data_IF_993845738573
#
_entry.id   IF_993845738573
#
_cell.length_a   1.000
_cell.length_b   1.000
_cell.length_c   1.000
_cell.angle_alpha   90.00
_cell.angle_beta   90.00
_cell.angle_gamma   90.00
#
_symmetry.space_group_name_H-M   'P 1'
#
loop_
_entity.id
_entity.type
_entity.pdbx_description
1 polymer ?
#
# COMPACT_ATOMS: atom_id res chain seq x y z
N UNK A 1 0.74 10.79 -4.07
CA UNK A 1 -0.95 10.31 -4.27
C UNK A 1 -0.85 8.93 -3.86
N UNK A 2 -2.06 8.93 -2.77
CA UNK A 2 -2.31 8.00 -1.97
C UNK A 2 -2.79 6.73 -3.07
N UNK A 3 -2.00 6.05 -2.15
CA UNK A 3 -1.99 3.81 -3.29
C UNK A 3 -3.43 3.69 -2.98
N UNK A 4 -4.03 3.50 -1.77
CA UNK A 4 -5.37 3.67 -2.20
C UNK A 4 -6.86 4.99 -2.86
N UNK A 5 -6.47 5.69 -2.78
CA UNK A 5 -7.02 6.58 -4.34
C UNK A 5 -6.80 5.91 -5.72
N UNK A 6 -5.91 5.58 -5.60
CA UNK A 6 -5.88 4.69 -7.14
C UNK A 6 -6.18 3.30 -7.76
N UNK A 7 -6.39 2.53 -6.30
CA UNK A 7 -6.88 1.36 -6.62
C UNK A 7 -8.08 1.53 -6.36
N UNK A 8 -8.90 2.12 -5.59
CA UNK A 8 -10.44 2.85 -5.71
C UNK A 8 -10.82 3.34 -6.96
N UNK A 9 -9.90 4.14 -8.16
CA UNK A 9 -10.22 4.64 -8.48
C UNK A 9 -10.43 3.29 -9.81
N UNK A 10 -9.47 2.52 -9.87
CA UNK A 10 -9.16 1.36 -10.76
C UNK A 10 -10.43 0.42 -10.76
N UNK A 11 -10.78 0.07 -9.20
CA UNK A 11 -11.76 -0.81 -9.23
C UNK A 11 -13.16 -0.05 -9.85
N UNK A 12 -13.46 1.31 -9.48
CA UNK A 12 -14.12 1.85 -10.07
C UNK A 12 -14.39 1.99 -12.21
N UNK A 13 -13.25 2.23 -12.45
CA UNK A 13 -13.04 2.29 -13.76
C UNK A 13 -13.50 0.91 -14.45
N UNK A 14 -12.99 -0.13 -13.83
CA UNK A 14 -13.40 -1.86 -14.13
C UNK A 14 -14.44 -1.74 -14.72
N UNK A 15 -14.91 -1.02 -15.09
CA UNK A 15 -16.48 -1.20 -15.74
C UNK A 15 -17.05 -0.62 -17.00
N UNK A 16 -16.85 -1.59 -18.15
CA UNK A 16 -17.30 -0.52 -19.22
C UNK A 16 -18.42 0.68 -19.36
N UNK A 17 -19.43 0.45 -18.73
CA UNK A 17 -20.76 1.41 -18.83
C UNK A 17 -20.49 2.66 -18.16
N UNK A 18 -19.29 2.36 -17.01
CA UNK A 18 -19.04 4.29 -16.46
C UNK A 18 -17.74 4.96 -17.26
N UNK A 19 -17.47 4.01 -18.06
CA UNK A 19 -16.11 4.54 -19.13
C UNK A 19 -16.67 4.80 -20.31
N UNK A 20 -18.08 4.53 -20.57
CA UNK A 20 -19.10 4.71 -21.99
C UNK A 20 -19.87 6.75 -21.04
N UNK A 21 -19.83 6.47 -20.23
CA UNK A 21 -20.95 7.34 -19.43
C UNK A 21 -19.72 8.77 -19.29
N UNK A 22 -18.14 8.27 -19.18
CA UNK A 22 -17.13 9.58 -18.94
C UNK A 22 -17.01 9.80 -20.46
N UNK A 23 -16.78 9.01 -21.39
CA UNK A 23 -16.92 9.49 -22.82
C UNK A 23 -17.87 10.40 -23.64
N UNK A 24 -19.11 10.31 -22.61
CA UNK A 24 -20.44 11.24 -22.92
C UNK A 24 -20.08 12.26 -22.39
N UNK A 25 -19.94 12.16 -20.87
CA UNK A 25 -19.43 13.61 -20.39
C UNK A 25 -18.50 14.59 -21.14
N UNK A 26 -17.59 14.51 -21.72
CA UNK A 26 -16.17 14.39 -21.94
C UNK A 26 -16.89 15.36 -23.03
N UNK A 27 -17.50 15.00 -24.01
CA UNK A 27 -18.64 15.99 -25.35
C UNK A 27 -19.53 17.19 -24.52
N UNK A 28 -19.65 17.24 -23.06
CA UNK A 28 -20.04 18.51 -22.81
C UNK A 28 -21.29 17.69 -21.90
N UNK A 29 -21.76 18.27 -20.66
CA UNK A 29 -22.60 18.32 -19.58
C UNK A 29 -23.83 17.24 -20.13
N UNK A 30 -24.32 16.36 -19.59
CA UNK A 30 -25.45 15.38 -19.81
C UNK A 30 -26.73 15.26 -18.67
N UNK A 31 -27.51 15.31 -18.47
CA UNK A 31 -28.37 14.64 -17.67
C UNK A 31 -28.53 12.67 -17.38
N UNK A 32 -29.14 12.57 -16.11
CA UNK A 32 -29.12 11.20 -16.26
C UNK A 32 -30.50 10.67 -17.15
N UNK A 33 -31.72 11.38 -17.93
CA UNK A 33 -32.64 10.88 -18.90
C UNK A 33 -31.52 10.67 -20.30
N UNK A 34 -31.07 11.64 -20.71
CA UNK A 34 -30.57 11.76 -21.73
C UNK A 34 -29.07 10.08 -22.09
N UNK A 35 -28.11 10.62 -20.59
CA UNK A 35 -27.67 8.80 -20.53
C UNK A 35 -28.20 7.79 -20.26
N UNK A 36 -29.14 7.75 -19.75
CA UNK A 36 -30.41 6.36 -19.78
C UNK A 36 -30.95 5.85 -21.38
N UNK A 37 -30.98 7.03 -22.24
CA UNK A 37 -31.75 6.89 -23.64
C UNK A 37 -30.67 7.04 -24.09
N UNK A 38 -29.50 7.57 -24.01
CA UNK A 38 -28.10 6.88 -24.95
C UNK A 38 -27.80 5.57 -24.87
N UNK A 39 -27.66 5.13 -23.89
CA UNK A 39 -27.26 3.84 -23.66
C UNK A 39 -27.71 3.02 -23.15
N UNK A 40 -29.02 2.89 -23.28
CA UNK A 40 -30.32 1.89 -23.22
C UNK A 40 -30.34 1.69 -22.03
N UNK A 41 -30.40 2.39 -20.57
CA UNK A 41 -30.04 1.48 -19.47
C UNK A 41 -31.10 2.23 -18.97
N UNK A 42 -31.72 1.07 -17.55
CA UNK A 42 -32.68 2.07 -16.73
C UNK A 42 -32.24 3.39 -16.25
N UNK A 43 -33.15 4.55 -15.90
CA UNK A 43 -33.09 5.49 -15.09
C UNK A 43 -31.94 4.98 -13.72
N UNK A 44 -32.64 3.82 -12.49
CA UNK A 44 -31.47 3.73 -11.79
C UNK A 44 -30.76 3.20 -11.72
N UNK A 45 -30.34 2.36 -13.05
CA UNK A 45 -28.45 1.43 -13.44
C UNK A 45 -28.02 2.81 -13.77
N UNK A 46 -28.00 4.04 -14.26
CA UNK A 46 -27.36 5.31 -14.43
C UNK A 46 -27.41 6.08 -13.47
N UNK A 47 -27.91 5.82 -12.53
CA UNK A 47 -27.78 6.91 -11.10
C UNK A 47 -26.93 5.70 -10.31
N UNK A 48 -27.23 4.46 -10.50
CA UNK A 48 -25.91 3.80 -9.49
C UNK A 48 -24.38 3.83 -10.16
N UNK A 49 -24.29 3.92 -11.72
CA UNK A 49 -23.03 4.39 -12.15
C UNK A 49 -22.33 5.64 -11.64
N UNK A 50 -23.51 6.54 -11.86
CA UNK A 50 -23.36 8.13 -11.35
C UNK A 50 -22.45 8.64 -9.94
N UNK A 51 -23.70 7.47 -9.41
CA UNK A 51 -22.75 7.80 -7.78
C UNK A 51 -21.73 7.16 -7.81
N UNK A 52 -21.30 5.96 -7.92
CA UNK A 52 -19.82 5.51 -8.20
C UNK A 52 -18.85 6.61 -8.43
N UNK A 53 -19.20 6.94 -10.02
CA UNK A 53 -18.53 8.28 -10.52
C UNK A 53 -17.71 9.63 -9.44
N UNK A 54 -18.78 10.00 -8.84
CA UNK A 54 -19.42 10.63 -7.74
C UNK A 54 -18.22 10.69 -6.23
N UNK A 55 -18.73 9.32 -5.93
CA UNK A 55 -18.05 9.05 -4.69
C UNK A 55 -16.63 9.36 -5.05
N UNK A 56 -15.73 8.75 -6.49
CA UNK A 56 -14.34 9.35 -6.32
C UNK A 56 -14.00 10.93 -7.09
N UNK A 57 -15.05 11.68 -6.90
CA UNK A 57 -14.76 12.71 -7.71
C UNK A 57 -14.47 12.83 -9.06
N UNK A 58 -14.95 12.01 -9.88
CA UNK A 58 -14.98 12.28 -11.60
C UNK A 58 -15.64 12.85 -11.98
N UNK A 59 -17.39 12.97 -11.28
CA UNK A 59 -18.09 13.80 -12.27
C UNK A 59 -18.44 15.29 -10.94
N UNK A 60 -19.12 16.06 -11.29
CA UNK A 60 -19.73 17.24 -10.39
C UNK A 60 -20.68 17.15 -10.99
N UNK A 61 -21.76 17.55 -10.43
CA UNK A 61 -23.31 17.84 -10.62
C UNK A 61 -23.69 19.50 -10.77
N UNK A 62 -24.37 19.67 -11.33
CA UNK A 62 -25.00 21.23 -11.54
C UNK A 62 -26.49 21.09 -11.78
N UNK A 63 -27.15 21.97 -10.61
CA UNK A 63 -28.81 21.60 -10.88
C UNK A 63 -28.67 23.35 -11.94
N UNK A 64 -29.86 22.81 -12.88
CA UNK A 64 -30.26 23.54 -13.50
C UNK A 64 -32.21 23.50 -13.93
N UNK A 65 -32.75 24.90 -12.84
CA UNK A 65 -34.18 24.65 -12.90
C UNK A 65 -34.50 23.30 -12.14
N UNK A 66 -35.41 22.09 -12.54
CA UNK A 66 -35.48 20.98 -12.10
C UNK A 66 -35.20 19.83 -12.59
N UNK A 67 -33.84 20.12 -13.51
CA UNK A 67 -32.84 19.06 -13.99
C UNK A 67 -31.60 19.24 -13.64
N UNK A 68 -30.70 18.14 -13.02
CA UNK A 68 -29.09 17.72 -12.82
C UNK A 68 -28.62 17.77 -13.80
N UNK A 69 -27.46 18.27 -14.35
CA UNK A 69 -26.45 18.08 -15.42
C UNK A 69 -25.28 17.47 -14.73
N UNK A 70 -24.54 16.54 -15.63
CA UNK A 70 -22.99 16.21 -14.87
C UNK A 70 -22.35 16.68 -15.47
N UNK A 71 -20.93 17.13 -15.06
CA UNK A 71 -19.61 16.93 -15.71
C UNK A 71 -18.59 16.15 -15.78
N UNK A 72 -18.09 15.51 -16.18
CA UNK A 72 -16.61 15.42 -16.12
C UNK A 72 -15.42 16.14 -15.24
N UNK A 73 -14.72 15.66 -14.36
CA UNK A 73 -13.66 16.18 -13.87
C UNK A 73 -12.69 15.62 -14.71
N UNK A 74 -12.14 16.27 -16.31
CA UNK A 74 -10.73 15.85 -16.84
C UNK A 74 -9.64 15.52 -16.09
N UNK A 75 -9.06 16.84 -15.61
CA UNK A 75 -8.31 17.08 -14.52
C UNK A 75 -7.79 16.35 -13.71
N UNK A 76 -8.78 15.75 -12.94
CA UNK A 76 -8.64 14.53 -11.90
C UNK A 76 -8.48 13.30 -12.57
N UNK A 77 -8.96 12.92 -13.56
CA UNK A 77 -9.16 11.73 -14.70
C UNK A 77 -7.98 11.81 -15.06
N UNK A 78 -7.23 12.59 -15.63
CA UNK A 78 -6.06 12.55 -16.55
C UNK A 78 -4.71 12.41 -15.08
N UNK A 79 -4.79 12.73 -13.74
CA UNK A 79 -4.10 12.52 -13.06
C UNK A 79 -4.29 11.34 -12.19
N UNK A 80 -5.26 10.89 -11.80
CA UNK A 80 -5.48 9.26 -11.73
C UNK A 80 -4.92 8.53 -12.95
N UNK A 81 -4.96 8.80 -14.05
CA UNK A 81 -4.85 7.53 -15.39
C UNK A 81 -3.28 7.47 -14.99
N UNK A 82 -2.38 8.55 -15.04
CA UNK A 82 -1.05 8.81 -15.39
C UNK A 82 -0.38 8.23 -13.67
N UNK A 83 -1.22 8.33 -12.45
CA UNK A 83 -0.69 7.93 -11.46
C UNK A 83 -0.23 6.97 -11.33
N UNK A 84 -0.75 5.70 -11.77
CA UNK A 84 -0.46 4.35 -11.72
C UNK A 84 1.16 4.41 -12.29
N UNK A 85 1.47 4.55 -13.52
CA UNK A 85 2.60 5.14 -14.00
C UNK A 85 4.02 5.53 -13.30
N UNK A 86 3.31 6.90 -12.55
CA UNK A 86 4.18 7.53 -11.63
C UNK A 86 4.43 6.20 -10.55
N UNK A 87 4.04 5.50 -9.64
CA UNK A 87 3.78 4.78 -8.72
C UNK A 87 4.79 3.88 -9.28
N UNK A 88 5.18 3.20 -10.64
CA UNK A 88 5.35 1.85 -11.15
C UNK A 88 6.78 2.44 -11.92
N UNK A 89 6.61 3.54 -12.14
CA UNK A 89 8.24 4.05 -12.77
C UNK A 89 8.99 4.80 -11.84
N UNK A 90 8.94 4.63 -10.08
CA UNK A 90 9.67 5.06 -9.02
C UNK A 90 10.04 6.79 -9.02
N UNK A 91 8.65 7.59 -10.07
CA UNK A 91 9.08 9.10 -10.23
C UNK A 91 7.55 9.70 -9.23
N UNK A 92 6.88 8.88 -8.79
CA UNK A 92 6.18 9.20 -7.65
C UNK A 92 6.49 8.73 -6.15
N UNK A 93 6.53 9.01 -5.28
CA UNK A 93 6.67 8.55 -3.50
C UNK A 93 5.73 7.70 -3.62
N UNK A 94 5.53 6.13 -3.60
CA UNK A 94 4.74 5.27 -3.07
C UNK A 94 4.61 5.56 -1.16
N UNK A 95 3.26 6.18 -1.19
CA UNK A 95 3.41 6.41 0.32
C UNK A 95 3.01 4.72 0.84
N UNK A 96 4.16 4.32 1.24
CA UNK A 96 3.85 3.07 2.25
C UNK A 96 3.58 3.39 3.40
N UNK A 97 2.00 3.62 3.69
CA UNK A 97 0.78 3.33 4.69
C UNK A 97 2.06 4.61 5.81
N UNK A 98 2.04 5.47 5.86
CA UNK A 98 3.14 6.43 6.66
C UNK A 98 2.57 6.32 8.20
N UNK A 99 1.36 6.25 8.12
CA UNK A 99 1.13 6.12 9.99
C UNK A 99 1.86 4.33 10.45
N UNK A 100 1.58 3.11 9.70
CA UNK A 100 2.60 1.94 10.30
C UNK A 100 3.90 2.51 10.41
N UNK A 101 4.56 3.14 9.26
CA UNK A 101 5.90 3.61 9.08
C UNK A 101 6.57 4.09 10.58
N UNK A 102 5.36 5.15 10.61
CA UNK A 102 5.24 6.12 11.85
C UNK A 102 5.12 5.18 13.39
N UNK A 103 4.30 4.51 13.63
CA UNK A 103 3.78 3.61 14.80
C UNK A 103 5.28 2.83 14.68
N UNK A 104 5.42 2.03 13.76
CA UNK A 104 7.19 1.35 13.99
C UNK A 104 8.56 2.05 14.15
N UNK A 105 8.53 3.27 13.47
CA UNK A 105 9.67 4.17 14.34
C UNK A 105 9.43 4.54 15.35
N UNK A 106 7.98 4.78 15.99
CA UNK A 106 8.09 5.19 18.00
C UNK A 106 8.59 4.04 18.78
N UNK A 107 8.03 2.42 17.81
CA UNK A 107 7.95 1.20 18.72
C UNK A 107 9.39 1.31 18.36
N UNK A 108 10.47 1.48 17.64
CA UNK A 108 11.87 1.03 17.16
C UNK A 108 12.61 1.94 18.03
N UNK A 109 12.11 3.65 18.32
CA UNK A 109 12.84 4.17 19.65
C UNK A 109 12.74 3.86 20.79
N UNK A 110 11.47 3.53 21.18
CA UNK A 110 11.75 2.64 22.45
C UNK A 110 12.13 1.92 22.95
N UNK A 111 12.46 0.86 22.24
CA UNK A 111 13.48 0.01 22.60
C UNK A 111 15.27 0.26 22.15
N UNK A 112 15.24 0.35 20.96
CA UNK A 112 16.81 1.36 20.15
C UNK A 112 17.36 2.12 21.30
N UNK A 113 18.80 2.12 21.63
CA UNK A 113 19.36 3.31 21.70
C UNK A 113 19.83 3.97 20.83
N UNK A 114 20.01 5.20 21.32
CA UNK A 114 20.56 6.49 20.21
C UNK A 114 21.91 5.86 19.36
N UNK A 115 22.36 5.00 20.00
CA UNK A 115 23.93 4.25 19.61
C UNK A 115 23.36 2.84 18.85
N UNK A 116 21.85 2.93 18.83
CA UNK A 116 21.27 1.65 17.75
C UNK A 116 21.57 0.22 18.25
N UNK A 117 21.94 0.17 19.58
CA UNK A 117 22.02 -0.97 20.47
C UNK A 117 20.38 -1.42 20.66
N UNK A 118 19.97 -2.74 20.98
CA UNK A 118 18.88 -2.93 21.39
C UNK A 118 18.53 -2.79 23.08
N UNK A 119 17.93 -2.07 23.89
CA UNK A 119 17.64 -1.98 25.24
C UNK A 119 17.30 -3.48 25.55
N UNK A 120 16.58 -4.65 25.22
CA UNK A 120 15.67 -5.56 25.37
C UNK A 120 15.02 -5.95 24.22
N UNK A 121 14.78 -7.38 23.89
CA UNK A 121 14.67 -8.24 23.24
C UNK A 121 12.47 -7.68 23.78
N UNK A 122 11.83 -7.08 22.46
CA UNK A 122 10.38 -6.87 23.15
C UNK A 122 9.81 -8.40 23.62
N UNK A 123 9.02 -8.52 24.53
CA UNK A 123 7.95 -9.75 24.64
C UNK A 123 6.72 -9.43 24.18
N UNK A 124 5.90 -8.06 23.65
CA UNK A 124 4.98 -8.56 22.45
C UNK A 124 5.23 -8.72 21.05
N UNK A 125 4.56 -9.63 20.63
CA UNK A 125 5.27 -10.14 19.24
C UNK A 125 5.03 -9.07 18.09
N UNK A 126 4.42 -8.41 18.19
CA UNK A 126 4.24 -7.55 17.12
C UNK A 126 5.53 -6.34 16.86
N UNK A 127 5.63 -5.78 18.54
CA UNK A 127 7.25 -4.96 18.80
C UNK A 127 8.30 -5.85 18.30
N UNK A 128 8.45 -7.16 18.72
CA UNK A 128 9.50 -8.10 18.47
C UNK A 128 9.59 -8.23 16.76
N UNK A 129 8.17 -8.46 16.15
CA UNK A 129 8.74 -8.64 14.68
C UNK A 129 9.38 -7.28 14.04
N UNK A 130 8.90 -5.92 14.70
CA UNK A 130 9.24 -4.66 14.35
C UNK A 130 10.86 -4.50 14.46
N UNK A 131 11.34 -4.52 15.38
CA UNK A 131 12.99 -4.85 15.66
C UNK A 131 13.41 -6.00 14.83
N UNK A 132 13.08 -7.19 14.98
CA UNK A 132 13.86 -8.06 14.10
C UNK A 132 14.03 -7.74 12.39
N UNK A 133 12.51 -6.92 11.93
CA UNK A 133 12.59 -6.69 10.43
C UNK A 133 13.67 -5.64 10.29
N UNK A 134 14.04 -4.54 11.41
CA UNK A 134 14.51 -3.97 11.48
C UNK A 134 16.22 -4.28 11.62
N UNK A 135 16.81 -5.08 12.19
CA UNK A 135 18.18 -5.92 12.20
C UNK A 135 17.83 -6.45 10.85
N UNK A 136 16.88 -7.49 10.34
CA UNK A 136 17.33 -8.48 8.88
C UNK A 136 17.69 -7.21 8.09
N UNK A 137 17.36 -5.73 7.61
CA UNK A 137 17.71 -4.98 7.03
C UNK A 137 19.51 -4.82 6.56
N UNK A 138 20.09 -5.35 7.75
CA UNK A 138 21.64 -5.10 7.35
C UNK A 138 22.23 -6.96 6.48
N UNK A 139 21.41 -7.42 6.15
CA UNK A 139 21.35 -8.89 5.40
C UNK A 139 21.56 -8.62 4.23
N UNK A 140 21.82 -9.38 2.73
CA UNK A 140 21.56 -8.90 1.85
C UNK A 140 20.86 -10.06 1.38
N UNK A 141 19.83 -10.43 0.29
CA UNK A 141 19.01 -11.01 0.02
C UNK A 141 20.04 -12.30 -1.15
N UNK A 142 19.71 -13.54 -1.45
CA UNK A 142 20.36 -14.37 -1.80
C UNK A 142 21.93 -14.74 -1.35
N UNK A 143 22.48 -13.66 0.01
CA UNK A 143 23.57 -14.06 0.52
C UNK A 143 23.74 -15.26 1.60
N UNK A 144 24.39 -16.13 1.25
CA UNK A 144 24.65 -17.31 2.57
C UNK A 144 25.80 -16.73 3.86
N UNK A 145 25.39 -16.71 4.72
CA UNK A 145 26.21 -15.88 6.41
C UNK A 145 26.00 -17.54 6.92
N UNK A 146 27.11 -18.09 7.18
CA UNK A 146 27.53 -18.40 8.24
C UNK A 146 27.26 -18.45 10.27
N UNK A 147 26.86 -19.31 10.59
CA UNK A 147 26.59 -18.80 11.92
C UNK A 147 27.10 -18.06 12.56
N UNK A 148 28.48 -17.71 12.62
CA UNK A 148 29.81 -17.14 13.33
C UNK A 148 29.39 -15.74 12.60
N UNK A 149 29.20 -15.20 11.55
CA UNK A 149 29.15 -13.94 10.91
C UNK A 149 27.49 -13.11 11.75
N UNK A 150 26.60 -14.34 11.48
CA UNK A 150 25.24 -13.99 11.76
C UNK A 150 25.33 -13.40 13.36
N UNK A 151 25.97 -14.08 14.31
CA UNK A 151 25.90 -13.62 15.83
C UNK A 151 27.11 -12.66 15.94
N UNK A 152 28.14 -12.34 15.06
CA UNK A 152 29.25 -11.22 15.15
C UNK A 152 28.50 -10.14 15.07
N UNK A 153 27.39 -9.83 13.74
CA UNK A 153 26.24 -9.27 13.56
C UNK A 153 25.34 -8.98 14.41
N UNK A 154 25.08 -9.54 15.34
CA UNK A 154 23.54 -9.16 15.93
C UNK A 154 24.06 -8.88 17.25
N UNK A 155 25.58 -9.39 17.28
CA UNK A 155 26.17 -8.94 19.15
C UNK A 155 26.31 -6.99 18.62
N UNK A 156 26.22 -6.44 18.04
CA UNK A 156 26.58 -4.97 17.87
C UNK A 156 25.18 -4.63 18.12
N UNK A 157 24.27 -5.27 18.18
CA UNK A 157 22.87 -4.88 18.51
C UNK A 157 22.72 -5.40 20.10
N UNK A 158 22.69 -6.68 20.54
CA UNK A 158 22.51 -7.12 21.54
C UNK A 158 23.45 -8.75 21.89
N UNK A 159 23.70 -8.64 23.14
CA UNK A 159 24.28 -10.00 23.71
C UNK A 159 24.06 -11.02 23.92
N UNK A 160 22.58 -11.48 23.58
CA UNK A 160 21.50 -12.23 23.71
C UNK A 160 21.43 -12.25 21.76
N UNK A 161 22.19 -12.74 21.58
CA UNK A 161 22.19 -13.16 19.94
C UNK A 161 21.64 -14.59 19.31
N UNK A 162 21.88 -15.38 20.26
CA UNK A 162 20.94 -16.54 20.38
C UNK A 162 19.62 -16.82 20.16
N UNK A 163 18.66 -16.05 21.15
CA UNK A 163 17.54 -15.33 21.22
C UNK A 163 16.96 -14.99 19.56
N UNK A 164 17.76 -13.40 19.65
CA UNK A 164 17.17 -13.17 17.80
C UNK A 164 17.66 -13.47 16.79
N UNK A 165 19.02 -14.58 17.05
CA UNK A 165 18.76 -15.52 15.67
C UNK A 165 17.79 -16.53 15.82
N UNK A 166 17.22 -17.43 16.81
CA UNK A 166 16.12 -18.10 16.55
C UNK A 166 14.90 -17.62 16.53
N UNK A 167 14.80 -16.48 16.56
CA UNK A 167 13.75 -15.70 16.14
C UNK A 167 13.90 -15.31 14.99
N UNK A 168 14.60 -15.11 14.42
CA UNK A 168 14.72 -15.23 12.89
C UNK A 168 14.34 -16.68 12.37
N UNK A 169 14.47 -17.28 12.41
CA UNK A 169 13.97 -18.39 11.78
C UNK A 169 12.99 -18.92 12.69
N UNK A 170 12.27 -18.74 13.49
CA UNK A 170 10.61 -19.08 13.94
C UNK A 170 9.63 -18.05 13.27
N UNK A 171 10.42 -16.81 13.09
CA UNK A 171 9.59 -15.84 12.19
C UNK A 171 9.40 -15.81 10.66
N UNK A 172 10.17 -16.98 10.27
CA UNK A 172 10.51 -17.03 8.67
C UNK A 172 11.10 -16.30 7.72
N UNK A 173 12.04 -15.03 8.85
CA UNK A 173 13.16 -14.07 8.31
C UNK A 173 13.91 -14.66 7.73
N UNK A 174 14.71 -15.70 8.32
CA UNK A 174 15.68 -16.79 7.66
C UNK A 174 15.25 -18.32 7.43
N UNK A 175 15.94 -18.54 6.66
CA UNK A 175 16.20 -20.06 6.57
C UNK A 175 17.55 -20.40 7.30
N UNK A 176 17.66 -21.83 7.51
CA UNK A 176 19.05 -22.72 8.21
C UNK A 176 18.97 -23.38 8.00
N UNK A 177 20.14 -23.88 7.35
CA UNK A 177 20.71 -25.69 6.87
C UNK A 177 21.89 -25.81 7.36
N UNK A 178 22.78 -26.64 7.92
CA UNK A 178 24.15 -26.88 8.51
C UNK A 178 24.42 -25.92 8.72
N UNK A 179 24.06 -25.14 9.90
CA UNK A 179 24.83 -23.66 10.25
C UNK A 179 25.23 -22.45 9.48
N UNK A 180 24.48 -22.29 8.03
CA UNK A 180 24.39 -21.56 7.38
C UNK A 180 22.90 -20.65 7.12
N UNK A 181 23.16 -19.45 7.76
CA UNK A 181 21.75 -18.81 7.68
C UNK A 181 21.58 -17.71 5.84
N UNK A 182 20.00 -17.68 5.53
CA UNK A 182 20.08 -16.75 4.30
C UNK A 182 19.11 -16.34 4.62
N UNK A 183 18.22 -15.47 3.72
CA UNK A 183 17.13 -14.26 3.78
C UNK A 183 16.52 -14.68 3.14
N UNK A 184 15.13 -15.41 3.65
CA UNK A 184 14.03 -15.89 3.37
C UNK A 184 13.11 -14.10 1.73
N UNK A 185 12.70 -14.62 1.08
CA UNK A 185 11.52 -13.72 0.51
C UNK A 185 10.62 -13.57 1.70
N UNK A 186 10.54 -11.84 1.26
CA UNK A 186 9.55 -11.19 2.62
C UNK A 186 8.13 -11.75 2.66
N UNK A 187 7.86 -12.32 1.76
CA UNK A 187 6.58 -12.90 1.37
C UNK A 187 6.45 -13.73 2.43
N UNK A 188 7.38 -14.56 2.76
CA UNK A 188 7.34 -15.83 3.88
C UNK A 188 7.32 -15.07 5.51
N UNK A 189 7.89 -13.73 5.46
CA UNK A 189 8.11 -13.30 6.75
C UNK A 189 6.83 -13.03 7.43
N UNK A 190 6.53 -13.11 8.69
CA UNK A 190 5.57 -13.65 9.66
C UNK A 190 4.83 -12.19 9.90
N UNK A 191 4.06 -11.86 9.56
CA UNK A 191 3.38 -10.71 9.65
C UNK A 191 3.35 -10.04 10.56
N UNK A 192 3.62 -8.45 10.76
CA UNK A 192 2.98 -8.02 11.79
C UNK A 192 1.75 -7.47 11.81
N UNK A 193 1.19 -8.11 12.68
CA UNK A 193 -0.34 -7.78 12.99
C UNK A 193 -0.91 -6.98 14.11
#
# INVERSE_FOLDING_TARGET
>A
MQLNKLVTFHKVMGDATRIRILALLSKGPKNGQTLSGILGLTPPTITHHLTKLREISLISEKRVKNTIYFQVNEKLLQQLSLGMMEIVTGKGELEVNQEKTAEHTKILGNYLTKDGKLKTIPPQRKRRLIVLYHLAKGFEAGKKYPEKEINEYIKRFHEDFATIRREFIVNHIMYRENSIYELNPKELWAKIE
#
